data_IF_571270962340
#
_entry.id   IF_571270962340
#
_cell.length_a   1.000
_cell.length_b   1.000
_cell.length_c   1.000
_cell.angle_alpha   90.00
_cell.angle_beta   90.00
_cell.angle_gamma   90.00
#
_symmetry.space_group_name_H-M   'P 1'
#
loop_
_entity.id
_entity.type
_entity.pdbx_description
1 polymer ?
#
# COMPACT_ATOMS: atom_id res chain seq x y z
N UNK A 1 -15.32 1.23 -1.86
CA UNK A 1 -14.75 0.08 -2.22
C UNK A 1 -13.42 -0.16 -1.79
N UNK A 2 -13.21 -1.28 -0.78
CA UNK A 2 -12.25 -1.63 0.01
C UNK A 2 -11.51 -2.17 -0.29
N UNK A 3 -10.18 -2.18 -0.95
CA UNK A 3 -9.33 -3.24 -1.29
C UNK A 3 -7.90 -3.62 -0.60
N UNK A 4 -8.27 -4.46 0.30
CA UNK A 4 -6.61 -4.78 1.08
C UNK A 4 -5.98 -6.21 0.14
N UNK A 5 -4.67 -5.48 0.29
CA UNK A 5 -3.81 -5.98 -0.48
C UNK A 5 -2.66 -7.11 0.49
N UNK A 6 -2.60 -8.09 0.22
CA UNK A 6 -1.01 -9.02 1.55
C UNK A 6 -0.82 -9.68 0.21
N UNK A 7 1.03 -8.90 0.62
CA UNK A 7 2.17 -9.38 -0.49
C UNK A 7 2.85 -10.14 0.40
N UNK A 8 3.27 -11.15 0.13
CA UNK A 8 4.80 -11.70 0.68
C UNK A 8 5.85 -11.28 -0.14
N UNK A 9 5.89 -11.56 -1.23
CA UNK A 9 7.33 -10.52 -2.17
C UNK A 9 7.09 -9.85 -3.24
N UNK A 10 8.17 -8.87 -3.22
CA UNK A 10 7.92 -7.98 -4.26
C UNK A 10 7.92 -7.93 -5.68
N UNK A 11 8.07 -9.45 -6.14
CA UNK A 11 8.73 -9.68 -7.09
C UNK A 11 7.94 -9.57 -8.48
N UNK A 12 6.22 -9.58 -8.24
CA UNK A 12 5.35 -9.94 -8.86
C UNK A 12 4.12 -9.15 -9.85
N UNK A 13 4.26 -8.31 -8.85
CA UNK A 13 2.75 -7.25 -9.52
C UNK A 13 3.34 -5.54 -9.53
N UNK A 14 4.61 -5.15 -10.21
CA UNK A 14 4.64 -4.01 -10.40
C UNK A 14 3.40 -3.63 -11.36
N UNK A 15 3.18 -4.35 -12.48
CA UNK A 15 2.37 -4.33 -13.76
C UNK A 15 0.73 -3.68 -12.55
N UNK A 16 0.32 -3.93 -11.74
CA UNK A 16 -0.44 -3.64 -10.93
C UNK A 16 -0.43 -2.61 -10.26
N UNK A 17 0.68 -2.38 -9.59
CA UNK A 17 1.24 -0.74 -8.56
C UNK A 17 1.09 0.05 -9.50
N UNK A 18 1.26 -0.22 -11.10
CA UNK A 18 1.52 0.60 -12.29
C UNK A 18 -0.30 1.16 -12.03
N UNK A 19 -1.20 0.13 -12.50
CA UNK A 19 -2.61 0.20 -12.78
C UNK A 19 -3.23 0.83 -11.74
N UNK A 20 -3.18 0.79 -10.59
CA UNK A 20 -3.65 0.79 -9.32
C UNK A 20 -2.92 2.49 -9.39
N UNK A 21 -1.97 2.52 -9.30
CA UNK A 21 -1.40 4.39 -9.00
C UNK A 21 -2.28 5.35 -10.54
N UNK A 22 -2.87 4.55 -11.47
CA UNK A 22 -3.42 5.60 -12.09
C UNK A 22 -4.89 5.51 -12.26
N UNK A 23 -5.66 4.56 -11.55
CA UNK A 23 -6.77 5.00 -11.07
C UNK A 23 -6.93 5.46 -9.84
N UNK A 24 -5.41 6.03 -8.80
CA UNK A 24 -5.60 6.89 -7.91
C UNK A 24 -5.69 8.09 -8.22
N UNK A 25 -4.92 8.46 -9.37
CA UNK A 25 -4.92 9.61 -10.33
C UNK A 25 -5.94 10.36 -11.26
N UNK A 26 -6.81 8.89 -11.63
CA UNK A 26 -8.06 9.93 -12.12
C UNK A 26 -8.82 9.74 -11.03
N UNK A 27 -8.93 8.95 -9.53
CA UNK A 27 -9.56 9.22 -8.70
C UNK A 27 -9.62 10.75 -7.95
N UNK A 28 -7.97 11.19 -7.94
CA UNK A 28 -7.93 12.72 -7.58
C UNK A 28 -8.06 13.91 -8.26
N UNK A 29 -8.87 13.67 -9.12
CA UNK A 29 -9.10 14.33 -10.71
C UNK A 29 -10.73 14.34 -10.50
N UNK A 30 -11.75 13.16 -10.30
CA UNK A 30 -12.21 13.06 -10.59
C UNK A 30 -13.22 11.87 -9.96
N UNK A 31 -13.81 12.33 -8.37
CA UNK A 31 -14.21 11.23 -7.06
C UNK A 31 -15.65 10.95 -7.64
N UNK A 32 -16.12 11.36 -8.40
CA UNK A 32 -17.79 10.93 -8.18
C UNK A 32 -18.15 9.50 -9.13
N UNK A 33 -17.53 8.94 -9.73
CA UNK A 33 -17.77 7.96 -9.93
C UNK A 33 -17.40 6.42 -9.65
N UNK A 34 -16.29 6.58 -8.36
CA UNK A 34 -15.51 5.52 -7.63
C UNK A 34 -14.33 5.93 -6.61
N UNK A 35 -14.96 6.22 -5.29
CA UNK A 35 -14.31 5.95 -4.20
C UNK A 35 -13.46 4.26 -4.12
N UNK A 36 -12.13 4.43 -4.53
CA UNK A 36 -11.24 3.22 -4.22
C UNK A 36 -10.59 3.36 -3.41
N UNK A 37 -10.55 2.80 -1.82
CA UNK A 37 -9.50 2.94 -0.59
C UNK A 37 -8.63 1.51 -1.03
N UNK A 38 -7.44 1.68 -1.08
CA UNK A 38 -6.40 0.92 -0.73
C UNK A 38 -5.27 0.67 0.44
N UNK A 39 -5.98 -0.57 1.26
CA UNK A 39 -4.95 -1.15 2.11
C UNK A 39 -3.57 -1.90 2.01
N UNK A 40 -3.12 -1.98 2.07
CA UNK A 40 -1.52 -2.13 1.13
C UNK A 40 -0.47 -2.74 2.74
N UNK A 41 -0.80 -4.75 2.66
CA UNK A 41 0.05 -4.87 3.80
C UNK A 41 1.13 -6.29 3.02
N UNK A 42 2.41 -5.57 3.33
CA UNK A 42 3.69 -6.79 2.93
C UNK A 42 3.52 -7.37 4.33
N UNK A 43 3.30 -8.79 4.59
CA UNK A 43 3.30 -9.69 5.37
C UNK A 43 4.71 -10.62 5.34
N UNK A 44 5.83 -10.30 4.34
CA UNK A 44 6.95 -11.23 4.42
C UNK A 44 7.89 -11.28 5.90
N UNK A 45 7.98 -12.61 6.15
CA UNK A 45 8.42 -13.14 7.33
C UNK A 45 10.04 -12.36 7.55
N UNK A 46 10.67 -11.86 8.76
CA UNK A 46 11.83 -10.86 8.81
C UNK A 46 12.46 -12.54 8.71
N UNK A 47 13.37 -12.67 7.23
CA UNK A 47 14.36 -13.17 6.76
C UNK A 47 15.70 -12.34 7.61
N UNK A 48 15.04 -11.19 6.73
CA UNK A 48 16.48 -9.95 7.10
C UNK A 48 16.10 -9.16 7.97
N UNK A 49 16.12 -8.45 9.14
CA UNK A 49 15.92 -7.18 9.81
C UNK A 49 15.65 -5.91 9.33
N UNK A 50 17.31 -5.91 9.25
CA UNK A 50 17.55 -4.39 8.83
C UNK A 50 17.06 -3.77 7.51
N UNK A 51 16.82 -4.61 6.57
CA UNK A 51 16.22 -4.66 5.04
C UNK A 51 14.57 -3.82 6.12
N UNK A 52 14.29 -4.73 6.58
CA UNK A 52 12.34 -4.51 7.08
C UNK A 52 12.26 -3.15 7.71
N UNK A 53 13.57 -2.63 8.62
CA UNK A 53 13.46 -1.42 9.86
C UNK A 53 13.86 -0.45 8.80
N UNK A 54 14.56 -0.59 7.30
CA UNK A 54 14.90 0.63 6.75
C UNK A 54 13.54 0.81 6.13
N UNK A 55 12.56 -0.32 5.10
CA UNK A 55 12.01 0.09 4.51
C UNK A 55 10.42 0.16 5.53
N UNK A 56 10.60 0.21 6.54
CA UNK A 56 9.80 0.97 7.59
C UNK A 56 9.88 2.13 7.82
N UNK A 57 11.38 2.43 7.92
CA UNK A 57 11.73 3.78 8.36
C UNK A 57 11.35 4.86 6.70
N UNK A 58 11.63 4.40 5.78
CA UNK A 58 11.51 4.87 4.37
C UNK A 58 10.03 5.00 4.14
N UNK A 59 8.56 4.63 4.32
CA UNK A 59 7.53 4.46 4.12
C UNK A 59 7.62 5.38 5.17
N UNK A 60 7.44 5.90 6.58
CA UNK A 60 7.39 6.69 7.76
C UNK A 60 7.65 8.42 7.13
N UNK A 61 9.20 8.28 6.46
CA UNK A 61 9.67 9.66 5.93
C UNK A 61 9.26 9.85 4.28
N UNK A 62 8.34 9.65 3.93
CA UNK A 62 7.43 10.23 2.67
C UNK A 62 7.71 11.07 2.90
N UNK A 63 7.79 12.17 1.66
CA UNK A 63 7.88 13.62 1.42
C UNK A 63 7.00 13.77 0.66
N UNK A 64 6.19 15.12 -0.01
CA UNK A 64 5.34 15.11 -1.07
C UNK A 64 6.15 14.92 -2.50
N UNK A 65 7.91 15.42 -2.71
CA UNK A 65 8.23 14.90 -3.39
C UNK A 65 8.48 13.35 -3.77
N UNK A 66 7.89 12.99 -2.80
CA UNK A 66 8.53 11.11 -2.83
C UNK A 66 7.43 9.71 -2.28
N UNK A 67 6.04 10.62 -3.50
CA UNK A 67 4.83 9.87 -3.22
C UNK A 67 4.54 8.72 -3.38
N UNK A 68 5.66 7.97 -4.13
CA UNK A 68 5.20 6.32 -4.46
C UNK A 68 6.17 5.83 -3.18
N UNK A 69 5.50 4.23 -2.61
CA UNK A 69 6.88 3.64 -2.11
C UNK A 69 8.15 3.37 -2.90
N UNK A 70 8.97 3.08 -2.42
CA UNK A 70 10.63 2.66 -2.76
C UNK A 70 10.29 0.88 -2.69
N UNK A 71 9.33 0.51 -1.97
CA UNK A 71 8.83 -1.08 -1.78
C UNK A 71 7.90 -1.73 -2.93
N UNK A 72 6.90 -0.75 -2.83
CA UNK A 72 5.79 -1.06 -3.88
C UNK A 72 5.66 -0.52 -4.78
N UNK A 73 6.21 0.31 -4.77
CA UNK A 73 5.75 1.92 -6.01
C UNK A 73 4.76 2.33 -5.87
N UNK A 74 3.50 1.96 -4.87
CA UNK A 74 2.51 2.60 -4.23
C UNK A 74 2.49 4.07 -4.19
N UNK A 75 1.31 4.81 -4.93
CA UNK A 75 0.88 5.74 -4.42
C UNK A 75 0.83 5.74 -2.51
N UNK A 76 -0.37 4.56 -2.10
CA UNK A 76 -0.57 4.26 -0.67
C UNK A 76 0.41 4.70 -0.22
N UNK A 77 -0.07 4.65 1.03
CA UNK A 77 0.48 4.24 2.45
C UNK A 77 0.66 2.40 2.72
N UNK A 78 1.96 1.98 2.66
CA UNK A 78 2.15 0.40 2.48
C UNK A 78 2.39 0.29 4.19
N UNK A 79 1.78 -0.96 4.80
CA UNK A 79 1.80 -0.97 6.12
C UNK A 79 2.49 -2.56 6.39
N UNK A 80 3.60 -2.64 7.11
CA UNK A 80 3.93 -4.07 7.60
C UNK A 80 3.63 -4.67 8.71
N UNK A 81 3.24 -5.98 8.01
CA UNK A 81 2.71 -6.90 8.93
C UNK A 81 0.93 -7.40 8.84
N UNK A 82 0.75 -8.26 9.01
CA UNK A 82 -0.22 -8.84 9.01
C UNK A 82 -1.88 -7.50 9.50
N UNK A 83 -2.96 -7.70 8.61
CA UNK A 83 -3.71 -6.74 8.82
C UNK A 83 -4.67 -7.53 10.52
N UNK A 84 -5.49 -6.56 10.56
CA UNK A 84 -6.44 -6.87 11.23
C UNK A 84 -7.49 -7.08 10.50
N UNK A 85 -7.94 -7.94 9.94
CA UNK A 85 -9.10 -7.68 9.03
C UNK A 85 -10.57 -7.69 9.88
N UNK A 86 -11.00 -8.22 11.20
CA UNK A 86 -11.65 -7.73 11.80
C UNK A 86 -11.99 -6.67 12.47
N UNK A 87 -10.78 -5.90 12.95
CA UNK A 87 -10.57 -4.31 13.25
C UNK A 87 -11.15 -3.62 12.15
N UNK A 88 -10.78 -3.89 11.21
CA UNK A 88 -10.49 -3.28 9.95
C UNK A 88 -12.59 -2.98 9.50
N UNK A 89 -13.17 -4.28 9.05
CA UNK A 89 -14.40 -4.67 8.51
C UNK A 89 -15.46 -4.23 10.13
N UNK A 90 -15.22 -3.99 11.65
CA UNK A 90 -16.27 -3.37 12.28
C UNK A 90 -15.59 -0.86 12.24
N UNK A 91 -14.77 -1.00 11.98
CA UNK A 91 -14.29 0.56 11.52
C UNK A 91 -15.05 0.68 10.28
N UNK A 92 -15.55 0.00 9.21
CA UNK A 92 -16.22 0.39 8.06
C UNK A 92 -17.79 0.33 8.50
N UNK A 93 -18.68 -0.42 9.40
CA UNK A 93 -19.53 -0.44 9.81
C UNK A 93 -19.72 0.54 10.93
#
# INVERSE_FOLDING_TARGET
LDLYWMMREKNYLLWFSKRMNQVFCVQDLDASHLDIRLGTYVTQKRKETSIHVFRRRFEKYRTDSLLYSPTTRLKNPTQFGRPDLALITEKQY
#
